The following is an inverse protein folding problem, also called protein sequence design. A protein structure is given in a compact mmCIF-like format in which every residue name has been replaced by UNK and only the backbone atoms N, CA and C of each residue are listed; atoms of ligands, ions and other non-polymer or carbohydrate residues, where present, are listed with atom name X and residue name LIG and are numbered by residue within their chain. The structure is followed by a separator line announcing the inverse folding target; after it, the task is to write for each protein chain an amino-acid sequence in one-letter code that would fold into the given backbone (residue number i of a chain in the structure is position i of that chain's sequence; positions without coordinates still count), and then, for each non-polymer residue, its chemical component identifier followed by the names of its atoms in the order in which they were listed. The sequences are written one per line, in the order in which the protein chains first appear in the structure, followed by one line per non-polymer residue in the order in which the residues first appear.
data_IF_275056689043
#
_entry.id   IF_275056689043
#
_cell.length_a   1.000
_cell.length_b   1.000
_cell.length_c   1.000
_cell.angle_alpha   90.00
_cell.angle_beta   90.00
_cell.angle_gamma   90.00
#
_symmetry.space_group_name_H-M   'P 1'
#
loop_
_entity.id
_entity.type
_entity.pdbx_description
1 polymer ?
#
# COMPACT_ATOMS: atom_id res chain seq x y z
N UNK A 1 10.14 -8.22 -24.29
CA UNK A 1 10.05 -8.77 -23.40
C UNK A 1 10.81 -9.40 -22.31
N UNK A 2 12.49 -9.27 -22.69
CA UNK A 2 13.37 -9.28 -21.29
C UNK A 2 13.37 -8.41 -20.42
N UNK A 3 13.15 -6.61 -20.66
CA UNK A 3 12.90 -5.75 -19.43
C UNK A 3 11.81 -5.94 -18.71
N UNK A 4 10.67 -6.68 -18.85
CA UNK A 4 9.86 -6.63 -17.90
C UNK A 4 9.70 -8.05 -17.41
N UNK A 5 10.69 -9.19 -17.38
CA UNK A 5 11.18 -9.95 -16.54
C UNK A 5 12.19 -9.71 -15.37
N UNK A 6 13.00 -8.62 -15.88
CA UNK A 6 14.11 -8.53 -15.07
C UNK A 6 13.57 -7.11 -14.23
N UNK A 7 12.41 -6.39 -14.57
CA UNK A 7 12.08 -5.33 -13.43
C UNK A 7 10.89 -6.14 -12.44
N UNK A 8 10.10 -7.39 -12.91
CA UNK A 8 9.36 -8.05 -11.92
C UNK A 8 10.09 -8.71 -11.04
N UNK A 9 11.41 -9.25 -11.71
CA UNK A 9 12.55 -9.99 -10.76
C UNK A 9 13.03 -9.12 -9.33
N UNK A 10 13.79 -8.11 -9.91
CA UNK A 10 13.81 -6.53 -8.92
C UNK A 10 12.84 -6.05 -8.11
N UNK A 11 11.71 -6.16 -8.82
CA UNK A 11 10.23 -5.42 -8.04
C UNK A 11 9.75 -6.53 -6.90
N UNK A 12 10.07 -7.45 -6.73
CA UNK A 12 9.29 -8.51 -6.15
C UNK A 12 10.65 -9.40 -5.40
N UNK A 13 12.41 -9.59 -6.14
CA UNK A 13 13.10 -10.33 -5.27
C UNK A 13 13.78 -9.41 -4.49
N UNK A 14 13.72 -7.80 -5.18
CA UNK A 14 14.91 -7.05 -3.80
C UNK A 14 14.38 -6.68 -2.78
N UNK A 15 13.27 -6.44 -2.82
CA UNK A 15 11.85 -6.05 -1.49
C UNK A 15 12.24 -7.45 -0.24
N UNK A 16 12.03 -8.70 -1.17
CA UNK A 16 12.13 -10.03 -0.50
C UNK A 16 13.56 -9.83 0.16
N UNK A 17 14.42 -9.49 -0.28
CA UNK A 17 15.87 -10.01 0.26
C UNK A 17 16.19 -8.61 1.33
N UNK A 18 15.80 -7.52 0.94
CA UNK A 18 16.47 -6.58 1.95
C UNK A 18 14.81 -6.54 3.11
N UNK A 19 13.83 -7.39 3.08
CA UNK A 19 13.14 -7.00 3.67
C UNK A 19 14.00 -8.54 5.23
N UNK A 20 14.03 -9.50 3.84
CA UNK A 20 14.83 -11.21 5.02
C UNK A 20 16.39 -10.46 5.78
N UNK A 21 16.77 -9.92 5.15
CA UNK A 21 18.38 -9.06 5.54
C UNK A 21 18.21 -7.92 6.22
N UNK A 22 17.17 -7.07 6.51
CA UNK A 22 17.04 -6.39 7.55
C UNK A 22 16.35 -6.87 8.67
N UNK A 23 15.25 -8.13 8.28
CA UNK A 23 14.37 -8.55 9.53
C UNK A 23 15.72 -9.66 10.02
N UNK A 24 16.38 -10.22 9.13
CA UNK A 24 18.04 -11.48 9.72
C UNK A 24 18.37 -10.41 10.41
N UNK A 25 18.82 -9.18 10.42
CA UNK A 25 19.60 -8.26 11.00
C UNK A 25 19.35 -8.26 12.76
N UNK A 26 17.29 -7.83 12.23
CA UNK A 26 16.97 -8.08 13.52
C UNK A 26 16.60 -9.16 14.12
N UNK A 27 16.90 -9.75 13.64
CA UNK A 27 16.46 -11.39 14.35
C UNK A 27 17.54 -12.34 14.55
N UNK A 28 19.09 -12.12 14.35
CA UNK A 28 20.24 -12.13 14.72
C UNK A 28 20.95 -11.75 15.43
N UNK A 29 20.68 -10.45 16.12
CA UNK A 29 20.62 -9.97 17.58
C UNK A 29 19.49 -10.70 18.47
N UNK A 30 20.32 -10.95 19.14
CA UNK A 30 19.00 -11.51 20.49
C UNK A 30 18.51 -9.88 21.19
N UNK A 31 18.15 -9.24 20.21
CA UNK A 31 16.87 -8.00 20.86
C UNK A 31 16.46 -8.32 21.83
N UNK A 32 16.73 -8.66 22.93
CA UNK A 32 15.74 -9.19 24.20
C UNK A 32 15.70 -8.33 24.82
N UNK A 33 17.23 -6.95 25.16
CA UNK A 33 17.33 -6.31 26.09
C UNK A 33 17.63 -4.67 25.87
N UNK A 34 17.00 -4.27 24.10
CA UNK A 34 17.61 -2.76 24.13
C UNK A 34 16.08 -2.62 23.09
N UNK A 35 15.62 -1.31 23.89
CA UNK A 35 14.15 -0.87 23.80
C UNK A 35 14.77 0.45 21.61
N UNK A 36 16.48 0.29 21.96
CA UNK A 36 17.22 1.42 21.22
C UNK A 36 16.96 0.90 19.21
N UNK A 37 15.96 -0.33 19.26
CA UNK A 37 16.49 -1.02 18.03
C UNK A 37 14.96 -1.17 16.89
N UNK A 38 13.71 -0.54 17.74
CA UNK A 38 12.83 -0.42 17.36
C UNK A 38 12.13 0.12 15.93
N UNK A 39 13.19 0.99 15.82
CA UNK A 39 13.09 1.76 14.75
C UNK A 39 13.95 1.46 13.26
N UNK A 40 14.17 0.11 13.54
CA UNK A 40 14.42 -0.96 12.43
C UNK A 40 13.33 -1.60 11.48
N UNK A 41 11.83 -1.28 12.36
CA UNK A 41 10.79 -1.59 11.93
C UNK A 41 10.27 -1.11 11.08
N UNK A 42 10.00 0.08 11.42
CA UNK A 42 9.58 1.24 10.57
C UNK A 42 10.88 1.08 8.81
N UNK A 43 12.22 1.10 9.03
CA UNK A 43 13.32 1.58 8.27
C UNK A 43 12.95 -0.10 7.18
N UNK A 44 12.98 -1.34 8.10
CA UNK A 44 12.59 -2.42 7.15
C UNK A 44 11.32 -2.39 6.26
N UNK A 45 10.69 -1.95 6.41
CA UNK A 45 9.23 -1.24 5.94
C UNK A 45 9.01 -0.57 4.77
N UNK A 46 10.14 0.34 4.95
CA UNK A 46 10.32 1.59 3.70
C UNK A 46 11.08 1.27 3.35
N UNK A 47 12.34 0.75 3.49
CA UNK A 47 13.49 0.65 2.36
C UNK A 47 12.80 -0.50 1.26
N UNK A 48 12.62 -1.50 1.42
CA UNK A 48 12.34 -2.54 0.28
C UNK A 48 11.28 -1.67 -0.95
N UNK A 49 10.40 -0.49 0.05
CA UNK A 49 9.13 0.21 -1.02
C UNK A 49 10.23 1.05 -1.74
N UNK A 50 10.78 1.73 -1.19
CA UNK A 50 11.82 2.42 -1.64
C UNK A 50 12.84 2.41 -2.75
N UNK A 51 13.07 0.87 -2.43
CA UNK A 51 14.40 0.80 -3.33
C UNK A 51 13.67 0.59 -4.58
N UNK A 52 12.50 -0.53 -4.15
CA UNK A 52 11.51 -1.18 -5.21
C UNK A 52 11.61 -0.16 -6.65
N UNK A 53 11.05 1.41 -5.80
CA UNK A 53 11.01 2.95 -6.61
C UNK A 53 11.80 3.22 -7.26
N UNK A 54 12.88 3.47 -6.22
CA UNK A 54 14.09 3.73 -7.23
C UNK A 54 14.77 3.35 -8.13
N UNK A 55 14.76 1.53 -7.97
CA UNK A 55 15.71 0.97 -8.75
C UNK A 55 14.90 0.82 -10.46
N UNK A 56 13.36 0.97 -10.33
CA UNK A 56 12.45 1.07 -11.59
C UNK A 56 12.46 2.64 -12.19
N UNK A 57 12.63 3.59 -11.60
CA UNK A 57 12.07 4.79 -11.71
C UNK A 57 13.06 5.79 -11.78
N UNK A 58 14.59 5.50 -10.68
CA UNK A 58 15.21 6.54 -10.95
C UNK A 58 14.57 7.88 -10.23
N UNK A 59 15.32 8.63 -10.47
CA UNK A 59 14.81 10.14 -9.65
C UNK A 59 13.78 10.59 -10.55
N UNK A 60 12.30 11.44 -9.61
CA UNK A 60 11.27 11.60 -9.86
C UNK A 60 11.38 12.69 -11.06
N UNK A 61 10.54 12.11 -12.36
CA UNK A 61 10.18 13.49 -13.23
C UNK A 61 9.03 13.59 -13.35
N UNK A 62 8.11 12.95 -12.96
CA UNK A 62 6.89 12.85 -13.53
C UNK A 62 5.42 12.88 -12.29
N UNK A 63 4.55 13.45 -12.01
CA UNK A 63 3.94 14.25 -10.97
C UNK A 63 3.47 12.50 -10.03
N UNK A 64 3.08 11.91 -11.07
CA UNK A 64 2.61 10.29 -10.14
C UNK A 64 3.85 9.41 -9.47
N UNK A 65 4.75 9.53 -9.59
CA UNK A 65 5.95 9.45 -9.22
C UNK A 65 6.57 9.70 -7.89
N UNK A 66 5.75 10.82 -7.87
CA UNK A 66 5.80 11.52 -6.07
C UNK A 66 5.07 10.50 -5.04
N UNK A 67 4.45 9.94 -5.76
CA UNK A 67 3.65 9.03 -4.52
C UNK A 67 4.40 7.84 -3.94
N UNK A 68 5.92 7.74 -4.78
CA UNK A 68 7.05 6.73 -3.89
C UNK A 68 7.56 7.71 -2.56
N UNK A 69 7.43 8.65 -2.81
CA UNK A 69 7.67 9.87 -1.58
C UNK A 69 6.91 9.46 -0.38
N UNK A 70 5.89 8.98 -0.36
CA UNK A 70 4.70 8.60 0.76
C UNK A 70 5.32 7.87 1.79
N UNK A 71 5.62 6.71 1.06
CA UNK A 71 6.50 5.49 1.88
C UNK A 71 7.65 6.13 3.09
N UNK A 72 8.19 6.77 1.95
CA UNK A 72 9.43 7.47 3.02
C UNK A 72 9.22 8.55 3.82
N UNK A 73 8.11 8.97 3.74
CA UNK A 73 7.84 9.99 4.40
C UNK A 73 7.42 9.24 5.48
N UNK A 74 6.97 8.46 5.25
CA UNK A 74 5.64 7.65 6.60
C UNK A 74 7.07 7.26 7.62
N UNK A 75 7.86 6.70 6.60
CA UNK A 75 9.13 5.94 7.56
C UNK A 75 9.77 6.85 8.44
N UNK A 76 9.93 8.16 8.31
CA UNK A 76 10.28 9.43 8.76
C UNK A 76 9.55 9.26 9.97
N UNK A 77 8.30 9.57 9.43
CA UNK A 77 6.80 9.77 10.65
C UNK A 77 6.85 8.47 11.68
N UNK A 78 7.15 7.08 10.83
CA UNK A 78 7.26 5.93 12.01
C UNK A 78 8.32 6.27 12.46
N UNK A 79 9.46 6.30 12.31
CA UNK A 79 10.71 6.54 12.78
C UNK A 79 10.22 7.49 14.31
N UNK A 80 9.91 8.38 14.22
CA UNK A 80 9.16 9.63 15.24
C UNK A 80 8.71 9.16 15.77
N UNK A 81 7.83 8.26 15.44
CA UNK A 81 6.29 7.83 16.32
C UNK A 81 7.26 6.44 17.09
N UNK A 82 8.44 6.45 16.88
CA UNK A 82 8.85 5.19 17.93
C UNK A 82 9.89 5.73 18.78
N UNK A 83 10.73 6.81 18.28
CA UNK A 83 11.24 7.56 19.47
C UNK A 83 11.09 8.76 20.49
N UNK A 84 10.17 9.35 19.64
CA UNK A 84 8.76 10.53 20.80
C UNK A 84 8.00 9.90 21.88
N UNK A 85 7.71 8.54 21.75
CA UNK A 85 7.29 7.92 22.81
C UNK A 85 5.33 8.06 22.96
N UNK A 86 4.78 7.93 23.25
CA UNK A 86 3.16 7.04 23.77
C UNK A 86 2.04 7.67 23.99
N UNK A 87 2.96 9.24 24.32
CA UNK A 87 1.81 10.68 24.85
C UNK A 87 0.81 10.84 23.53
N UNK A 88 -0.26 11.32 24.01
CA UNK A 88 -1.39 11.93 23.26
C UNK A 88 -0.77 12.99 22.17
N UNK A 89 -0.28 13.92 22.72
CA UNK A 89 -0.15 15.06 21.67
C UNK A 89 1.15 14.05 20.54
N UNK A 90 2.31 13.34 21.02
CA UNK A 90 2.81 12.67 19.87
C UNK A 90 1.98 11.57 19.26
N UNK A 91 1.02 11.50 19.24
CA UNK A 91 0.02 10.60 18.66
C UNK A 91 -0.28 11.87 17.65
N UNK A 92 -1.26 12.71 18.52
CA UNK A 92 -1.64 13.82 17.52
C UNK A 92 -0.96 14.51 16.50
N UNK A 93 0.25 14.64 16.96
CA UNK A 93 1.21 15.14 15.97
C UNK A 93 1.35 14.10 14.70
N UNK A 94 1.69 13.39 14.98
CA UNK A 94 1.55 11.96 13.67
C UNK A 94 0.86 11.86 13.05
N UNK A 95 -0.70 11.71 13.59
CA UNK A 95 -1.73 11.76 12.52
C UNK A 95 -1.76 13.51 11.76
N UNK A 96 -1.70 13.89 12.16
CA UNK A 96 -1.35 15.85 11.28
C UNK A 96 -0.30 15.61 10.14
N UNK A 97 0.88 14.68 10.76
CA UNK A 97 2.06 14.57 9.79
C UNK A 97 1.94 13.80 8.82
N UNK A 98 1.16 12.56 9.01
CA UNK A 98 0.82 11.56 7.62
C UNK A 98 -0.18 12.43 7.27
N UNK A 99 -1.02 12.86 7.76
CA UNK A 99 -2.36 13.78 6.88
C UNK A 99 -1.55 14.47 6.23
N UNK A 100 -0.60 15.39 6.15
CA UNK A 100 0.05 16.56 5.36
C UNK A 100 1.08 15.98 4.32
N UNK A 101 1.52 14.31 5.08
CA UNK A 101 2.57 13.54 3.65
C UNK A 101 1.28 13.46 2.98
N UNK A 102 0.27 13.06 3.20
CA UNK A 102 -0.59 12.41 1.89
C UNK A 102 -1.28 13.67 1.33
N UNK A 103 -1.72 15.25 2.15
CA UNK A 103 -1.78 16.11 1.14
C UNK A 103 -0.84 16.35 0.00
N UNK A 104 0.60 16.30 0.83
CA UNK A 104 1.51 16.80 -0.48
C UNK A 104 1.49 15.84 -1.27
N UNK A 105 1.73 14.63 -1.49
CA UNK A 105 1.84 13.51 -2.15
C UNK A 105 0.42 13.65 -3.60
N UNK A 106 -0.80 13.68 -2.89
CA UNK A 106 -1.91 13.82 -3.67
C UNK A 106 -2.10 15.58 -4.20
N UNK A 107 -1.33 16.63 -3.89
CA UNK A 107 -1.71 17.66 -4.28
C UNK A 107 -1.44 17.89 -5.92
N UNK A 108 -0.22 16.94 -6.53
CA UNK A 108 0.18 17.58 -7.69
C UNK A 108 -0.76 16.55 -8.66
N UNK A 109 -1.30 15.77 -8.16
CA UNK A 109 -1.98 14.78 -8.96
C UNK A 109 -3.18 15.08 -9.34
N UNK A 110 -3.90 15.55 -8.50
CA UNK A 110 -5.40 15.83 -8.67
C UNK A 110 -5.40 17.14 -9.09
N UNK A 111 -5.69 17.39 -10.26
CA UNK A 111 -5.86 18.49 -11.13
C UNK A 111 -7.03 19.36 -11.17
N UNK A 112 -8.21 18.24 -10.69
CA UNK A 112 -9.99 18.34 -10.41
C UNK A 112 -9.76 20.11 -9.94
N UNK A 113 -10.76 20.86 -9.80
CA UNK A 113 -10.95 22.38 -9.65
C UNK A 113 -11.34 22.07 -8.07
N UNK A 114 -11.99 20.93 -7.57
CA UNK A 114 -12.38 21.30 -6.06
C UNK A 114 -11.58 20.93 -5.09
N UNK A 115 -11.34 21.76 -4.31
CA UNK A 115 -10.55 21.48 -2.91
C UNK A 115 -10.73 19.87 -1.74
N UNK A 116 -12.21 19.49 -2.16
CA UNK A 116 -12.64 18.44 -1.40
C UNK A 116 -11.84 16.92 -2.20
N UNK A 117 -11.35 16.77 -3.29
CA UNK A 117 -10.75 15.87 -3.28
C UNK A 117 -9.25 15.66 -3.24
N UNK A 118 -8.60 16.67 -2.73
CA UNK A 118 -7.51 17.12 -2.08
C UNK A 118 -7.68 16.90 -0.37
N UNK A 119 -8.66 16.99 0.22
CA UNK A 119 -8.77 16.82 1.66
C UNK A 119 -9.41 15.46 1.87
N UNK A 120 -10.12 14.79 1.48
CA UNK A 120 -10.53 14.12 1.21
C UNK A 120 -9.92 12.84 1.84
N UNK A 121 -8.48 12.55 1.20
CA UNK A 121 -7.51 11.65 1.19
C UNK A 121 -7.05 11.42 2.73
N UNK A 122 -6.29 13.15 2.53
CA UNK A 122 -6.20 13.68 4.28
C UNK A 122 -6.27 13.12 5.26
N UNK A 123 -8.30 13.09 5.43
CA UNK A 123 -9.31 12.93 6.24
C UNK A 123 -9.44 11.53 6.16
N UNK A 124 -9.11 10.68 5.37
CA UNK A 124 -9.51 9.17 5.00
C UNK A 124 -8.24 8.58 5.96
N UNK A 125 -6.72 9.47 5.93
CA UNK A 125 -5.52 8.40 6.43
C UNK A 125 -5.69 9.07 7.33
N UNK A 126 -5.83 10.11 8.05
CA UNK A 126 -5.79 10.30 9.43
C UNK A 126 -7.27 9.44 10.62
N UNK A 127 -7.85 9.47 9.90
CA UNK A 127 -9.29 8.78 10.01
C UNK A 127 -9.00 7.24 10.02
N UNK A 128 -8.84 6.43 9.48
CA UNK A 128 -8.02 5.27 9.19
C UNK A 128 -7.04 5.13 9.91
N UNK A 129 -5.80 5.81 10.33
CA UNK A 129 -4.68 5.94 11.36
C UNK A 129 -5.18 5.78 12.45
N UNK A 130 -6.33 6.96 13.12
CA UNK A 130 -6.77 7.00 14.13
C UNK A 130 -7.82 5.74 14.73
N UNK A 131 -8.07 5.07 14.10
CA UNK A 131 -9.23 4.10 14.21
C UNK A 131 -8.14 2.55 14.18
N UNK A 132 -7.08 2.76 13.48
CA UNK A 132 -6.28 1.63 13.77
C UNK A 132 -5.30 1.54 15.13
N UNK A 133 -5.12 2.73 15.30
CA UNK A 133 -3.83 3.26 16.68
C UNK A 133 -4.39 2.20 18.36
N UNK A 134 -5.75 2.52 18.42
CA UNK A 134 -5.78 1.69 19.32
C UNK A 134 -6.17 0.39 19.04
N UNK A 135 -5.88 -0.23 18.48
CA UNK A 135 -6.17 -1.87 18.04
C UNK A 135 -4.52 -1.97 18.11
N UNK A 136 -3.53 -1.46 17.54
CA UNK A 136 -1.94 -1.42 17.92
C UNK A 136 -1.37 -1.62 19.15
N UNK A 137 -2.08 -0.87 19.73
CA UNK A 137 -1.79 -0.67 21.33
C UNK A 137 -2.30 -1.90 22.15
N UNK A 138 -3.45 -2.09 21.52
CA UNK A 138 -4.31 -3.35 22.53
C UNK A 138 -3.57 -4.67 21.75
N UNK A 139 -3.14 -5.07 20.67
CA UNK A 139 -3.02 -5.72 20.24
C UNK A 139 -1.71 -6.13 19.56
N UNK A 140 -0.77 -5.57 20.04
CA UNK A 140 0.76 -5.65 19.38
C UNK A 140 1.25 -7.07 19.17
N UNK A 141 0.92 -7.76 18.03
CA UNK A 141 1.05 -9.10 17.83
C UNK A 141 0.60 -9.25 15.99
N UNK A 142 0.71 -10.49 15.88
CA UNK A 142 0.38 -10.76 14.67
C UNK A 142 -1.10 -10.44 13.54
N UNK A 143 -1.48 -9.74 14.60
CA UNK A 143 -3.03 -9.51 13.54
C UNK A 143 -3.23 -8.48 12.77
N UNK A 144 -2.23 -7.39 13.37
CA UNK A 144 -1.92 -5.90 12.75
C UNK A 144 -1.21 -6.30 11.36
N UNK A 145 -0.04 -6.46 11.06
CA UNK A 145 1.10 -6.51 9.69
C UNK A 145 0.21 -7.63 8.95
N UNK A 146 -0.65 -8.58 9.65
CA UNK A 146 -1.04 -9.69 8.84
C UNK A 146 -2.44 -8.97 8.26
N UNK A 147 -3.36 -8.38 8.80
CA UNK A 147 -4.51 -7.70 8.27
C UNK A 147 -4.18 -6.51 7.24
N UNK A 148 -2.96 -5.95 7.37
CA UNK A 148 -2.49 -4.94 6.75
C UNK A 148 -1.48 -5.51 5.76
N UNK A 149 -0.81 -6.60 5.57
CA UNK A 149 -0.48 -7.44 5.00
C UNK A 149 -1.53 -7.76 3.55
N UNK A 150 -2.65 -8.33 4.04
CA UNK A 150 -3.79 -8.53 2.97
C UNK A 150 -4.64 -7.50 2.39
N UNK A 151 -4.67 -6.83 3.30
CA UNK A 151 -5.65 -5.13 2.66
C UNK A 151 -4.09 -4.27 1.59
N UNK A 152 -2.79 -4.65 1.75
CA UNK A 152 -1.53 -3.68 1.05
C UNK A 152 -2.12 -4.84 -0.30
N UNK A 153 -2.12 -6.26 -0.35
CA UNK A 153 -1.79 -6.73 -1.16
C UNK A 153 -2.90 -6.84 -2.21
N UNK A 154 -4.26 -6.27 -1.81
CA UNK A 154 -5.44 -6.02 -2.11
C UNK A 154 -5.51 -4.72 -3.24
N UNK A 155 -4.90 -4.07 -2.53
CA UNK A 155 -4.42 -2.60 -2.93
C UNK A 155 -3.19 -3.09 -3.95
N UNK A 156 -2.09 -3.60 -4.29
CA UNK A 156 -1.88 -4.08 -5.12
C UNK A 156 -2.43 -4.60 -6.41
N UNK A 157 -3.07 -5.87 -6.17
CA UNK A 157 -3.85 -6.50 -7.32
C UNK A 157 -4.93 -5.28 -7.85
N UNK A 158 -5.48 -4.50 -7.27
CA UNK A 158 -6.19 -3.29 -7.52
C UNK A 158 -5.92 -2.35 -8.38
N UNK A 159 -5.07 -2.30 -8.31
CA UNK A 159 -3.72 -0.82 -8.85
C UNK A 159 -2.73 -1.52 -10.42
N UNK A 160 -2.97 -3.25 -10.00
CA UNK A 160 -2.74 -4.44 -11.35
C UNK A 160 -4.14 -3.72 -12.31
N UNK A 161 -5.07 -4.66 -11.81
CA UNK A 161 -6.21 -4.33 -12.40
C UNK A 161 -6.42 -2.96 -13.06
N UNK A 162 -6.10 -1.60 -12.52
CA UNK A 162 -5.80 -0.62 -13.38
C UNK A 162 -4.85 -0.14 -14.43
N UNK A 163 -4.34 -1.46 -15.10
CA UNK A 163 -2.99 -1.62 -15.56
C UNK A 163 -2.03 -0.43 -15.00
N UNK A 164 -1.89 -0.35 -13.99
CA UNK A 164 -0.67 0.41 -13.28
C UNK A 164 0.26 -0.02 -12.76
N UNK A 165 1.02 -1.10 -13.40
CA UNK A 165 1.56 -2.18 -13.43
C UNK A 165 2.94 -1.43 -12.22
N UNK A 166 3.04 0.13 -13.17
CA UNK A 166 4.30 0.59 -12.30
C UNK A 166 3.86 0.88 -10.90
N UNK A 167 2.99 0.98 -10.69
CA UNK A 167 2.82 1.33 -8.95
C UNK A 167 2.05 -0.30 -8.25
N UNK A 168 2.11 -0.88 -8.96
CA UNK A 168 1.55 -2.29 -8.21
C UNK A 168 2.97 -2.81 -7.78
N UNK A 169 4.01 -3.11 -8.68
CA UNK A 169 5.79 -3.38 -7.81
C UNK A 169 5.89 -2.92 -6.84
N UNK A 170 5.87 -1.50 -6.48
CA UNK A 170 6.25 -0.84 -4.44
C UNK A 170 5.06 -1.58 -3.94
N UNK A 171 4.07 -1.38 -4.20
CA UNK A 171 2.90 -1.90 -2.94
C UNK A 171 2.92 -3.27 -2.70
N UNK A 172 3.49 -4.22 -3.84
CA UNK A 172 3.64 -6.10 -3.56
C UNK A 172 4.80 -6.11 -2.80
N UNK A 173 5.59 -5.33 -3.01
CA UNK A 173 6.97 -5.20 -2.03
C UNK A 173 6.58 -5.24 -0.55
N UNK A 174 5.47 -3.63 0.06
CA UNK A 174 5.29 -3.61 0.49
C UNK A 174 4.39 -4.45 1.58
N UNK A 175 3.50 -4.81 1.05
CA UNK A 175 2.49 -6.41 1.08
C UNK A 175 3.24 -7.54 1.59
N UNK A 176 4.17 -7.99 0.86
CA UNK A 176 5.20 -9.21 1.43
C UNK A 176 5.99 -8.74 2.47
N UNK A 177 6.64 -7.27 2.59
CA UNK A 177 7.88 -7.29 3.30
C UNK A 177 6.57 -7.26 4.93
N UNK A 178 5.11 -6.94 4.81
CA UNK A 178 4.35 -7.42 5.88
C UNK A 178 3.78 -8.68 6.32
N UNK A 179 4.13 -9.75 5.29
CA UNK A 179 3.73 -10.70 5.42
C UNK A 179 4.74 -11.78 6.26
N UNK A 180 6.12 -11.06 5.75
CA UNK A 180 7.27 -11.68 6.51
C UNK A 180 6.95 -11.74 8.08
N UNK A 181 7.11 -10.38 8.24
CA UNK A 181 6.96 -9.81 9.76
C UNK A 181 6.06 -10.12 10.29
N UNK A 182 4.57 -10.78 9.87
CA UNK A 182 3.56 -11.50 10.56
C UNK A 182 4.25 -13.06 10.72
N UNK A 183 4.54 -13.41 9.87
CA UNK A 183 5.15 -15.06 10.03
C UNK A 183 6.38 -14.49 10.98
N UNK A 184 7.26 -14.16 11.34
CA UNK A 184 8.33 -13.72 12.28
C UNK A 184 7.10 -13.45 13.36
N UNK A 185 6.25 -12.57 14.03
CA UNK A 185 5.54 -12.51 15.13
C UNK A 185 4.85 -13.42 15.41
N UNK A 186 4.39 -14.40 14.48
CA UNK A 186 3.52 -15.60 14.65
C UNK A 186 4.83 -16.80 14.96
N UNK A 187 6.23 -16.64 14.80
CA UNK A 187 6.94 -17.56 15.40
C UNK A 187 8.01 -16.86 16.68
N UNK A 188 7.90 -15.26 17.07
CA UNK A 188 8.54 -14.75 17.64
C UNK A 188 7.53 -13.80 18.79
N UNK A 189 6.87 -14.15 19.83
CA UNK A 189 5.25 -13.47 20.15
C UNK A 189 5.82 -12.48 21.02
N UNK A 190 7.40 -12.18 20.78
CA UNK A 190 7.95 -10.97 21.47
C UNK A 190 8.37 -9.10 20.79
N UNK A 191 8.26 -9.72 19.40
CA UNK A 191 8.07 -9.18 18.31
C UNK A 191 6.12 -8.16 18.35
N UNK A 192 6.55 -7.04 18.69
CA UNK A 192 5.20 -6.59 18.39
C UNK A 192 5.24 -5.19 17.83
N UNK A 193 5.02 -5.46 16.37
CA UNK A 193 4.59 -4.20 15.72
C UNK A 193 3.20 -3.63 15.69
N UNK A 194 3.36 -2.14 15.99
CA UNK A 194 2.08 -1.56 16.36
C UNK A 194 1.81 -0.08 15.72
N UNK A 195 2.21 1.33 16.14
CA UNK A 195 1.72 2.67 15.37
C UNK A 195 2.79 2.79 14.69
N UNK A 196 4.07 2.43 14.45
CA UNK A 196 4.56 2.73 13.40
C UNK A 196 4.62 1.59 12.38
N UNK A 197 4.00 0.53 12.22
CA UNK A 197 3.67 -0.17 10.95
C UNK A 197 1.84 0.51 10.60
N UNK A 198 1.50 0.75 11.29
CA UNK A 198 0.15 1.95 10.73
C UNK A 198 0.52 2.70 9.79
N UNK A 199 1.41 3.99 11.08
CA UNK A 199 2.01 4.97 10.45
C UNK A 199 2.43 4.95 8.69
N UNK A 200 3.29 3.63 8.71
CA UNK A 200 3.69 3.26 7.25
C UNK A 200 3.08 2.87 6.09
N UNK A 201 1.86 2.22 6.81
CA UNK A 201 1.25 1.54 5.58
C UNK A 201 -0.17 2.32 5.53
N UNK A 202 -0.90 3.21 6.54
CA UNK A 202 -1.90 3.98 5.99
C UNK A 202 -1.91 5.00 5.03
N UNK A 203 -1.45 5.38 5.18
CA UNK A 203 -0.84 6.73 3.63
C UNK A 203 -0.82 5.69 2.39
N UNK A 204 -0.05 4.66 2.34
CA UNK A 204 -0.14 3.84 1.19
C UNK A 204 -1.52 3.34 0.71
N UNK A 205 -1.81 2.67 1.37
CA UNK A 205 -3.88 2.08 1.65
C UNK A 205 -4.75 3.04 1.03
N UNK A 206 -4.33 4.68 1.43
CA UNK A 206 -5.27 5.50 1.15
C UNK A 206 -4.57 6.32 -0.48
N UNK A 207 -3.45 6.43 -0.80
CA UNK A 207 -2.99 7.21 -1.82
C UNK A 207 -2.74 6.25 -2.99
N UNK A 208 -2.40 4.99 -2.89
CA UNK A 208 -2.21 4.00 -3.93
C UNK A 208 -3.40 3.99 -4.96
N UNK A 209 -4.74 3.12 -3.87
CA UNK A 209 -6.10 2.81 -4.74
C UNK A 209 -6.42 4.65 -4.74
N UNK A 210 -6.33 5.61 -4.75
CA UNK A 210 -6.93 6.98 -5.15
C UNK A 210 -6.15 7.16 -6.30
N UNK A 211 -4.93 7.19 -6.43
CA UNK A 211 -4.26 7.32 -7.81
C UNK A 211 -4.34 6.36 -8.88
N UNK A 212 -4.90 5.12 -8.01
CA UNK A 212 -5.04 4.43 -9.45
C UNK A 212 -6.95 4.74 -9.89
N UNK A 213 -7.30 5.36 -8.98
CA UNK A 213 -8.96 5.65 -9.57
C UNK A 213 -8.96 6.71 -10.64
N UNK A 214 -8.12 8.19 -9.91
CA UNK A 214 -8.04 8.86 -10.44
C UNK A 214 -7.48 8.73 -12.07
N UNK A 215 -6.49 7.72 -12.01
CA UNK A 215 -5.66 7.27 -13.57
C UNK A 215 -6.72 6.86 -14.27
N UNK A 216 -8.03 5.79 -13.56
CA UNK A 216 -8.83 5.19 -14.75
C UNK A 216 -10.30 6.17 -14.66
N UNK A 217 -10.79 7.32 -14.00
CA UNK A 217 -11.37 7.97 -14.31
C UNK A 217 -10.74 9.13 -15.30
N UNK A 218 -9.74 9.33 -15.63
CA UNK A 218 -9.06 10.40 -16.62
C UNK A 218 -8.71 9.24 -17.81
N UNK A 219 -8.99 8.47 -17.57
CA UNK A 219 -8.65 7.56 -19.02
C UNK A 219 -10.29 7.21 -19.74
N UNK A 220 -11.34 7.58 -18.95
CA UNK A 220 -12.83 7.32 -19.37
C UNK A 220 -13.66 6.10 -18.47
N UNK A 221 -12.82 5.45 -18.30
CA UNK A 221 -13.26 4.05 -17.67
C UNK A 221 -13.35 4.25 -16.60
N UNK A 222 -15.09 3.87 -15.92
CA UNK A 222 -15.95 3.70 -14.61
C UNK A 222 -15.65 2.57 -13.96
N UNK A 223 -14.28 2.31 -13.12
CA UNK A 223 -14.55 1.41 -12.29
C UNK A 223 -15.17 1.84 -11.24
N UNK A 224 -16.23 1.02 -10.09
CA UNK A 224 -16.96 1.76 -8.94
C UNK A 224 -15.47 2.30 -8.06
N UNK A 225 -16.02 3.12 -7.91
CA UNK A 225 -15.18 3.49 -6.38
C UNK A 225 -14.99 2.83 -5.16
N UNK A 226 -15.84 1.89 -5.08
CA UNK A 226 -16.25 0.91 -4.01
C UNK A 226 -15.19 -0.16 -4.41
N UNK A 227 -14.18 -0.55 -5.36
CA UNK A 227 -13.56 -1.15 -5.75
C UNK A 227 -12.37 -0.76 -4.78
N UNK A 228 -12.00 0.51 -5.16
CA UNK A 228 -11.03 0.76 -4.39
C UNK A 228 -10.73 1.52 -2.98
N UNK A 229 -11.81 1.53 -2.46
CA UNK A 229 -12.21 2.01 -1.09
C UNK A 229 -12.40 0.69 0.03
N UNK A 230 -12.76 -0.17 -0.47
CA UNK A 230 -13.02 -1.33 0.03
C UNK A 230 -11.69 -1.67 0.30
N UNK A 231 -10.76 -2.45 -0.35
CA UNK A 231 -9.20 -2.79 0.60
C UNK A 231 -8.73 -1.85 1.79
N UNK A 232 -8.96 -0.41 1.09
CA UNK A 232 -7.91 0.16 1.93
C UNK A 232 -9.30 0.59 3.37
N UNK A 233 -10.42 0.26 3.30
CA UNK A 233 -11.30 0.45 4.56
C UNK A 233 -10.90 -1.07 5.16
N UNK A 234 -10.41 -2.15 4.20
CA UNK A 234 -10.57 -3.15 4.68
C UNK A 234 -10.11 -3.57 6.23
N UNK A 235 -8.60 -3.19 6.59
CA UNK A 235 -7.72 -3.46 7.74
C UNK A 235 -8.95 -2.82 9.10
N UNK A 236 -9.78 -2.29 9.19
CA UNK A 236 -10.62 -1.96 10.09
C UNK A 236 -11.45 -3.03 10.69
N UNK A 237 -11.51 -3.87 9.83
CA UNK A 237 -12.38 -5.56 9.88
C UNK A 237 -11.57 -6.30 11.21
N UNK A 238 -10.32 -5.75 11.74
CA UNK A 238 -9.72 -6.08 13.03
C UNK A 238 -10.12 -6.22 13.98
N UNK A 239 -10.91 -5.19 14.11
CA UNK A 239 -11.91 -4.26 15.54
C UNK A 239 -13.04 -5.81 15.34
N UNK A 240 -13.44 -6.69 14.65
CA UNK A 240 -14.65 -7.76 14.62
C UNK A 240 -13.49 -9.19 15.40
N UNK A 241 -12.62 -8.85 15.60
CA UNK A 241 -11.83 -10.03 16.80
C UNK A 241 -11.87 -9.54 17.93
N UNK A 242 -11.93 -8.35 18.21
CA UNK A 242 -12.46 -7.52 19.70
C UNK A 242 -14.04 -7.64 20.07
N UNK A 243 -15.05 -7.80 19.32
CA UNK A 243 -16.57 -7.68 19.89
C UNK A 243 -16.21 -9.39 20.79
N UNK A 244 -17.19 -8.87 21.29
CA UNK A 244 -17.50 -9.58 22.68
C UNK A 244 -17.92 -11.07 22.05
N UNK A 245 -18.52 -11.78 21.45
CA UNK A 245 -18.64 -13.33 20.94
C UNK A 245 -17.40 -13.76 21.00
N UNK A 246 -16.34 -13.43 20.26
CA UNK A 246 -14.66 -13.35 19.74
C UNK A 246 -13.48 -13.27 20.92
N UNK A 247 -14.08 -12.60 21.93
CA UNK A 247 -13.22 -12.19 22.86
C UNK A 247 -12.89 -13.04 23.92
N UNK A 248 -14.15 -14.02 24.02
CA UNK A 248 -13.62 -15.35 24.32
C UNK A 248 -12.89 -16.74 23.89
N UNK A 249 -13.08 -16.49 22.82
CA UNK A 249 -12.29 -17.01 21.77
C UNK A 249 -11.01 -17.06 21.97
N UNK A 250 -9.97 -18.03 21.95
CA UNK A 250 -8.32 -18.15 21.55
C UNK A 250 -7.88 -17.27 20.91
N UNK A 251 -6.40 -16.76 21.51
CA UNK A 251 -6.53 -15.34 20.55
C UNK A 251 -6.37 -15.84 19.35
N UNK A 252 -5.78 -16.95 18.74
CA UNK A 252 -5.74 -17.52 17.50
C UNK A 252 -6.72 -17.35 16.73
N UNK A 253 -7.57 -17.84 16.76
CA UNK A 253 -9.07 -17.98 16.33
C UNK A 253 -9.36 -16.06 16.14
N UNK A 254 -9.09 -15.79 17.23
CA UNK A 254 -9.45 -13.93 16.54
C UNK A 254 -8.74 -13.52 15.98
N UNK A 255 -7.60 -14.20 15.73
CA UNK A 255 -7.04 -13.49 14.44
C UNK A 255 -7.25 -13.89 12.95
N UNK A 256 -7.42 -15.38 12.93
CA UNK A 256 -7.89 -15.73 11.77
C UNK A 256 -8.90 -15.40 11.30
N UNK A 257 -10.02 -15.15 12.24
CA UNK A 257 -11.37 -14.43 11.77
C UNK A 257 -11.42 -13.25 11.38
N UNK A 258 -10.23 -12.50 11.73
CA UNK A 258 -10.21 -10.87 11.21
C UNK A 258 -9.39 -11.38 9.71
N UNK A 259 -8.34 -11.93 9.83
CA UNK A 259 -8.01 -12.54 8.66
C UNK A 259 -8.26 -12.15 7.70
N UNK A 260 -9.84 -13.45 7.89
CA UNK A 260 -10.79 -14.04 6.70
C UNK A 260 -11.57 -12.94 6.22
N UNK A 261 -12.08 -11.88 7.50
CA UNK A 261 -12.82 -10.79 7.23
C UNK A 261 -12.34 -10.13 6.24
N UNK A 262 -11.07 -9.32 6.75
CA UNK A 262 -10.36 -8.91 5.85
C UNK A 262 -9.61 -8.91 4.12
N UNK A 263 -9.45 -10.09 4.16
CA UNK A 263 -9.41 -10.69 3.21
C UNK A 263 -10.90 -10.74 2.16
N UNK A 264 -12.13 -11.47 2.87
CA UNK A 264 -13.23 -11.43 1.84
C UNK A 264 -13.69 -10.12 1.52
N UNK A 265 -13.22 -8.88 2.20
CA UNK A 265 -13.54 -7.75 1.48
C UNK A 265 -12.54 -7.59 0.46
N UNK A 266 -11.63 -7.38 0.27
CA UNK A 266 -10.44 -7.56 -0.41
C UNK A 266 -10.64 -8.17 -1.85
N UNK A 267 -11.27 -9.59 -1.77
CA UNK A 267 -12.02 -10.54 -2.42
C UNK A 267 -13.43 -9.89 -3.25
N UNK A 268 -14.03 -9.40 -2.50
CA UNK A 268 -15.35 -8.57 -2.80
C UNK A 268 -15.41 -7.43 -3.94
N UNK A 269 -13.90 -6.65 -3.37
CA UNK A 269 -13.38 -5.23 -3.99
C UNK A 269 -12.94 -5.75 -5.60
N UNK A 270 -11.79 -6.79 -5.65
CA UNK A 270 -11.07 -7.59 -6.45
C UNK A 270 -12.38 -8.16 -7.51
N UNK A 271 -13.19 -8.65 -6.87
CA UNK A 271 -14.54 -8.97 -7.85
C UNK A 271 -15.49 -8.13 -8.58
N UNK A 272 -15.86 -7.26 -7.74
CA UNK A 272 -16.38 -5.51 -8.47
C UNK A 272 -15.35 -5.38 -9.89
N UNK A 273 -14.39 -5.02 -9.17
CA UNK A 273 -13.43 -4.42 -10.54
C UNK A 273 -13.34 -5.33 -11.89
N UNK A 274 -13.51 -7.13 -11.35
CA UNK A 274 -12.99 -7.70 -12.77
C UNK A 274 -14.44 -7.70 -13.12
N UNK A 275 -15.71 -7.23 -12.65
CA UNK A 275 -17.01 -7.22 -13.44
C UNK A 275 -16.85 -5.94 -14.21
N UNK A 276 -16.27 -4.88 -13.44
CA UNK A 276 -16.79 -3.74 -13.99
C UNK A 276 -15.72 -3.25 -15.22
N UNK A 277 -14.50 -4.40 -15.35
CA UNK A 277 -13.51 -4.10 -15.93
C UNK A 277 -14.21 -4.39 -17.53
N UNK A 278 -13.95 -3.41 -18.33
CA UNK A 278 -14.23 -3.44 -19.76
C UNK A 278 -13.72 -4.79 -20.19
N UNK A 279 -14.42 -5.69 -21.17
CA UNK A 279 -14.24 -6.53 -22.13
C UNK A 279 -13.02 -5.58 -22.65
N UNK A 280 -11.93 -5.42 -22.41
CA UNK A 280 -10.91 -4.90 -23.41
C UNK A 280 -10.50 -6.12 -23.78
N UNK A 281 -11.33 -5.98 -25.00
CA UNK A 281 -11.08 -6.93 -26.50
C UNK A 281 -9.29 -6.21 -26.71
N UNK A 282 -8.66 -7.33 -27.08
CA UNK A 282 -7.39 -7.17 -26.85
C UNK A 282 -6.80 -5.72 -28.38
N UNK A 283 -7.54 -5.14 -28.47
CA UNK A 283 -7.40 -3.54 -28.73
C UNK A 283 -5.78 -2.87 -27.84
N UNK A 284 -5.02 -4.00 -28.31
CA UNK A 284 -3.66 -3.39 -28.15
C UNK A 284 -3.29 -2.01 -28.37
N UNK A 285 -3.36 -0.69 -27.77
CA UNK A 285 -2.90 0.64 -27.99
C UNK A 285 -2.19 0.38 -29.03
N UNK A 286 -0.74 -0.43 -28.93
CA UNK A 286 -0.09 -0.47 -29.88
C UNK A 286 -0.44 -0.66 -31.38
N UNK A 287 -1.73 -1.74 -31.35
CA UNK A 287 -2.20 -2.27 -32.66
C UNK A 287 -3.13 -0.96 -33.25
N UNK A 288 -3.45 -0.08 -32.30
CA UNK A 288 -4.44 1.75 -32.91
C UNK A 288 -3.18 2.43 -33.45
N UNK A 289 -1.94 2.62 -32.65
CA UNK A 289 -1.11 2.99 -32.97
C UNK A 289 -0.44 2.66 -34.42
N UNK A 290 -0.05 1.48 -35.06
CA UNK A 290 0.37 0.31 -35.72
C UNK A 290 -0.72 0.98 -37.18
N UNK A 291 -2.06 1.09 -36.69
CA UNK A 291 -3.54 1.30 -37.51
C UNK A 291 -3.20 3.00 -38.10
N UNK A 292 -2.85 3.66 -36.95
CA UNK A 292 -2.48 4.70 -37.43
C UNK A 292 -0.88 5.37 -38.08
N UNK A 293 -0.16 4.77 -37.81
CA UNK A 293 1.02 4.69 -39.08
C UNK A 293 1.11 3.92 -40.03
N UNK A 294 0.29 2.90 -40.21
CA UNK A 294 -0.01 2.27 -41.62
C UNK A 294 -1.10 2.85 -42.68
N UNK A 295 -2.07 3.58 -41.77
CA UNK A 295 -3.16 4.71 -42.29
C UNK A 295 -2.44 5.55 -43.43
N UNK A 296 -1.93 6.56 -42.33
CA UNK A 296 -1.19 7.48 -43.01
C UNK A 296 -0.12 7.17 -44.19
N UNK A 297 0.53 5.96 -44.43
CA UNK A 297 1.17 5.57 -45.62
C UNK A 297 0.61 5.48 -46.97
N UNK A 298 -1.08 5.12 -46.71
CA UNK A 298 -1.74 4.79 -47.92
C UNK A 298 -2.26 5.96 -48.67
N UNK A 299 -2.45 7.35 -48.33
CA UNK A 299 -2.61 8.45 -48.77
C UNK A 299 -1.62 9.18 -49.72
N UNK A 300 0.02 8.81 -49.66
CA UNK A 300 0.92 9.27 -50.64
C UNK A 300 0.93 8.80 -51.84
N UNK A 301 0.43 7.90 -51.89
CA UNK A 301 0.25 7.46 -53.75
C UNK A 301 -0.83 7.39 -54.27
N UNK A 302 -1.15 8.31 -55.06
CA UNK A 302 -1.86 8.86 -56.00
C UNK A 302 -1.21 10.17 -56.96
N UNK A 303 -0.01 9.98 -58.02
CA UNK A 303 0.30 10.63 -58.60
C UNK A 303 -0.72 10.36 -59.97
N UNK A 304 -1.03 11.70 -60.56
CA UNK A 304 -2.06 12.02 -61.60
C UNK A 304 -1.07 11.53 -63.14
#
# INVERSE_FOLDING_TARGET
MGETAQQVVFGLVAPVLIAAGAIGVATWGRIEKVPRWRWLIPVALAVPVAVAFFALYGWPREQWQRVAFVPVAGLIVGIVAVMTGRGVLARGGLLLVLGGLTGAAIWPIVARETWVWRILPVVATIALAALLAPLATRRAGPAVPGGLAIATAGTAAMVLISGFLKLTIPIGAGAMTLAVLTAITLRRTQLRPGLETIAVVSPLLVVAPLVAWLYMTSAGDELPAASFVLPAAAPLLLWAGETGPLRRRPAWLRVAVAWVLVAAVVAIAIALALRAAPERGEEDPMEDLYRQMMGSRTSLQTPA
#
